data_IF_348081464222
#
_entry.id   IF_348081464222
#
_cell.length_a   1.000
_cell.length_b   1.000
_cell.length_c   1.000
_cell.angle_alpha   90.00
_cell.angle_beta   90.00
_cell.angle_gamma   90.00
#
_symmetry.space_group_name_H-M   'P 1'
#
loop_
_entity.id
_entity.type
_entity.pdbx_description
1 polymer ?
#
# COMPACT_ATOMS: atom_id res chain seq x y z
N UNK A 1 17.53 -15.63 -9.38
CA UNK A 1 16.78 -15.58 -7.74
C UNK A 1 15.90 -14.93 -8.00
N UNK A 2 14.95 -15.27 -7.92
CA UNK A 2 13.36 -14.06 -7.67
C UNK A 2 13.17 -13.99 -6.28
N UNK A 3 12.13 -12.79 -5.86
CA UNK A 3 11.80 -12.04 -4.80
C UNK A 3 10.54 -12.65 -3.72
N UNK A 4 10.59 -13.75 -4.48
CA UNK A 4 9.11 -15.24 -3.83
C UNK A 4 9.63 -15.86 -3.49
N UNK A 5 9.27 -15.44 -1.84
CA UNK A 5 9.52 -16.41 -0.65
C UNK A 5 8.78 -17.65 -0.01
N UNK A 6 8.87 -18.87 0.54
CA UNK A 6 8.19 -19.67 1.13
C UNK A 6 7.54 -18.69 2.44
N UNK A 7 6.58 -19.24 3.05
CA UNK A 7 5.84 -18.77 3.94
C UNK A 7 5.23 -19.60 5.37
N UNK A 8 5.53 -19.64 5.78
CA UNK A 8 4.65 -21.01 7.21
C UNK A 8 3.05 -20.25 7.43
N UNK A 9 2.50 -19.51 6.82
CA UNK A 9 1.22 -19.24 7.05
C UNK A 9 0.62 -20.11 5.78
N UNK A 10 1.09 -21.04 4.81
CA UNK A 10 0.61 -21.72 3.87
C UNK A 10 1.12 -23.26 3.81
N UNK A 11 0.51 -24.28 3.94
CA UNK A 11 0.83 -25.60 3.92
C UNK A 11 1.14 -26.18 2.82
N UNK A 12 1.42 -25.12 1.61
CA UNK A 12 2.64 -25.82 0.40
C UNK A 12 3.53 -25.00 0.40
N UNK A 13 4.17 -25.63 -1.22
CA UNK A 13 5.08 -25.28 -1.68
C UNK A 13 5.55 -23.40 -2.54
N UNK A 14 4.55 -22.78 -2.26
CA UNK A 14 3.72 -21.94 -3.67
C UNK A 14 4.43 -20.42 -2.51
N UNK A 15 4.77 -19.83 -3.64
CA UNK A 15 5.37 -18.61 -3.28
C UNK A 15 4.96 -17.40 -2.93
N UNK A 16 5.12 -16.78 -1.85
CA UNK A 16 4.49 -14.85 -1.82
C UNK A 16 5.89 -14.16 -2.00
N UNK A 17 5.08 -12.61 -2.22
CA UNK A 17 5.72 -11.70 -2.26
C UNK A 17 4.87 -10.73 -1.15
N UNK A 18 5.09 -10.75 -0.24
CA UNK A 18 4.68 -9.67 1.03
C UNK A 18 5.50 -8.75 1.33
N UNK A 19 5.42 -7.68 1.21
CA UNK A 19 6.92 -6.40 1.75
C UNK A 19 6.44 -5.01 1.63
N UNK A 20 6.20 -4.31 2.43
CA UNK A 20 6.40 -3.05 2.71
C UNK A 20 7.14 -2.29 2.09
N UNK A 21 7.33 -1.31 1.13
CA UNK A 21 8.68 -0.73 0.29
C UNK A 21 8.46 0.85 0.78
N UNK A 22 9.44 1.13 0.65
CA UNK A 22 9.94 2.51 0.78
C UNK A 22 10.78 3.49 0.14
N UNK A 23 10.92 4.98 0.08
CA UNK A 23 11.56 5.59 -0.87
C UNK A 23 12.96 5.98 -0.14
N UNK A 24 12.86 6.08 1.01
CA UNK A 24 14.18 6.31 1.66
C UNK A 24 14.95 5.39 1.95
N UNK A 25 14.54 3.79 1.93
CA UNK A 25 15.48 2.75 2.23
C UNK A 25 15.51 1.55 1.31
N UNK A 26 16.17 0.52 1.35
CA UNK A 26 15.80 -0.54 0.87
C UNK A 26 15.53 -1.54 1.54
N UNK A 27 14.35 -2.44 1.36
CA UNK A 27 13.87 -3.20 2.41
C UNK A 27 14.25 -4.52 1.64
N UNK A 28 14.63 -5.57 2.72
CA UNK A 28 15.01 -7.04 2.83
C UNK A 28 14.12 -8.05 2.21
N UNK A 29 13.95 -8.60 1.68
CA UNK A 29 12.80 -9.51 0.89
C UNK A 29 12.79 -10.61 1.71
N UNK A 30 12.30 -10.69 2.47
CA UNK A 30 11.95 -12.39 3.90
C UNK A 30 13.47 -12.30 4.01
N UNK A 31 13.86 -13.95 3.96
CA UNK A 31 15.36 -14.72 3.60
C UNK A 31 15.63 -14.52 2.40
N UNK A 32 15.56 -14.14 1.31
CA UNK A 32 15.59 -14.60 -0.13
C UNK A 32 17.18 -14.06 -0.56
N UNK A 33 18.00 -13.35 0.48
CA UNK A 33 18.99 -12.06 0.12
C UNK A 33 18.60 -11.05 -0.90
N UNK A 34 18.28 -10.86 -1.17
CA UNK A 34 17.21 -9.65 -2.11
C UNK A 34 17.31 -8.58 -1.19
N UNK A 35 16.80 -7.57 -1.60
CA UNK A 35 16.16 -6.08 -1.45
C UNK A 35 15.36 -5.43 -2.19
N UNK A 36 14.58 -4.63 -2.28
CA UNK A 36 13.86 -3.92 -2.54
C UNK A 36 13.62 -2.30 -2.08
N UNK A 37 14.02 -1.30 -3.15
CA UNK A 37 13.46 0.32 -2.69
C UNK A 37 12.71 0.89 -4.04
N UNK A 38 11.72 1.89 -3.53
CA UNK A 38 11.32 2.79 -4.36
C UNK A 38 12.06 4.13 -4.67
N UNK A 39 12.05 4.38 -6.22
CA UNK A 39 13.02 5.49 -6.60
C UNK A 39 11.69 6.08 -7.40
N UNK A 40 11.50 7.48 -6.89
CA UNK A 40 10.79 8.40 -7.44
C UNK A 40 11.81 9.78 -8.39
N UNK A 41 11.75 9.07 -10.04
CA UNK A 41 12.07 9.82 -10.85
C UNK A 41 11.03 10.93 -11.21
N UNK A 42 11.69 11.82 -12.20
CA UNK A 42 10.82 13.09 -12.42
C UNK A 42 9.32 12.35 -13.92
N UNK A 43 9.81 11.58 -14.36
CA UNK A 43 8.90 10.93 -14.89
C UNK A 43 7.89 9.62 -14.32
N UNK A 44 8.36 8.73 -13.60
CA UNK A 44 8.00 7.66 -13.25
C UNK A 44 8.39 7.35 -11.75
N UNK A 45 7.72 6.46 -10.91
CA UNK A 45 8.17 5.89 -9.57
C UNK A 45 8.57 4.51 -10.03
N UNK A 46 9.60 4.11 -9.55
CA UNK A 46 9.97 2.64 -10.18
C UNK A 46 10.18 1.52 -8.59
N UNK A 47 10.44 0.53 -8.81
CA UNK A 47 10.72 -0.94 -7.90
C UNK A 47 11.92 -0.79 -8.63
N UNK A 48 12.99 -1.09 -7.53
CA UNK A 48 14.36 -1.27 -7.86
C UNK A 48 15.00 -2.23 -6.81
N UNK A 49 16.33 -3.46 -7.84
CA UNK A 49 16.39 -4.06 -6.61
C UNK A 49 18.39 -3.58 -6.29
N UNK A 50 19.02 -4.13 -5.27
CA UNK A 50 20.40 -3.74 -4.79
C UNK A 50 21.37 -3.93 -5.76
N UNK A 51 20.48 -3.98 -6.95
CA UNK A 51 21.47 -4.51 -8.17
C UNK A 51 21.42 -2.96 -9.31
N UNK A 52 20.45 -2.28 -9.03
CA UNK A 52 20.26 -1.22 -9.50
C UNK A 52 19.17 -1.38 -11.12
N UNK A 53 18.70 -2.94 -10.83
CA UNK A 53 17.52 -3.18 -11.93
C UNK A 53 16.19 -2.71 -11.41
N UNK A 54 15.45 -2.25 -12.57
CA UNK A 54 14.09 -1.98 -12.55
C UNK A 54 13.22 -3.17 -12.78
N UNK A 55 12.19 -3.26 -11.81
CA UNK A 55 11.61 -4.38 -11.83
C UNK A 55 9.86 -4.18 -12.40
N UNK A 56 9.37 -2.83 -11.98
CA UNK A 56 8.52 -2.56 -12.21
C UNK A 56 8.50 -1.10 -12.22
N UNK A 57 7.43 -0.14 -12.49
CA UNK A 57 6.99 1.19 -12.45
C UNK A 57 5.90 1.56 -12.83
N UNK A 58 5.46 3.02 -12.21
CA UNK A 58 4.22 3.66 -12.71
C UNK A 58 4.57 4.80 -13.38
N UNK A 59 4.21 5.41 -14.41
CA UNK A 59 4.58 7.06 -14.67
C UNK A 59 3.26 7.55 -13.89
N UNK A 60 4.11 8.99 -13.48
CA UNK A 60 4.16 9.79 -12.80
C UNK A 60 2.21 10.58 -13.65
N UNK A 61 1.95 10.68 -14.98
CA UNK A 61 1.05 10.69 -14.98
C UNK A 61 -0.54 9.34 -14.82
N UNK A 62 0.41 8.51 -14.77
CA UNK A 62 -0.47 7.10 -14.74
C UNK A 62 -1.35 6.91 -13.33
N UNK A 63 -0.63 7.72 -12.06
CA UNK A 63 -0.85 7.51 -10.88
C UNK A 63 -1.37 8.70 -10.32
N UNK A 64 -1.19 10.11 -11.12
CA UNK A 64 -2.23 11.05 -10.86
C UNK A 64 -3.18 11.04 -11.68
N UNK A 65 -3.64 10.72 -12.75
CA UNK A 65 -4.82 10.11 -13.12
C UNK A 65 -5.43 9.46 -12.14
N UNK A 66 -5.23 8.27 -11.75
CA UNK A 66 -6.00 6.79 -10.95
C UNK A 66 -5.84 7.79 -9.94
N UNK A 67 -5.32 8.49 -9.00
CA UNK A 67 -5.50 9.41 -7.80
C UNK A 67 -6.43 10.46 -7.83
N UNK A 68 -6.96 11.20 -9.17
CA UNK A 68 -7.29 12.48 -8.94
C UNK A 68 -8.55 11.69 -9.50
N UNK A 69 -8.88 10.82 -10.31
CA UNK A 69 -10.11 9.87 -10.47
C UNK A 69 -10.84 9.35 -9.44
N UNK A 70 -10.26 8.55 -8.63
CA UNK A 70 -10.78 8.06 -7.40
C UNK A 70 -10.87 9.36 -6.21
N UNK A 71 -10.23 10.12 -6.12
CA UNK A 71 -10.31 11.29 -5.25
C UNK A 71 -10.57 12.79 -5.59
N UNK A 72 -11.51 12.75 -6.73
CA UNK A 72 -12.42 13.89 -7.77
C UNK A 72 -13.03 14.51 -6.69
N UNK A 73 -13.88 13.70 -5.70
CA UNK A 73 -15.02 14.63 -4.93
C UNK A 73 -14.51 14.60 -3.46
N UNK A 74 -15.39 14.82 -2.58
CA UNK A 74 -15.18 14.77 -0.99
C UNK A 74 -15.68 12.74 -0.61
N UNK A 75 -14.91 12.73 0.02
CA UNK A 75 -15.36 11.17 1.07
C UNK A 75 -15.37 11.60 2.44
N UNK A 76 -15.98 10.51 2.80
CA UNK A 76 -16.31 10.63 4.05
C UNK A 76 -15.56 9.72 4.93
N UNK A 77 -13.80 9.79 5.67
CA UNK A 77 -13.38 9.41 6.47
C UNK A 77 -13.60 8.70 7.91
N UNK A 78 -13.70 7.76 8.04
CA UNK A 78 -14.75 7.24 9.73
C UNK A 78 -13.67 6.37 9.86
N UNK A 79 -13.73 6.73 11.33
CA UNK A 79 -12.41 6.28 12.54
C UNK A 79 -13.97 5.35 13.35
N UNK A 80 -13.60 4.24 13.67
CA UNK A 80 -13.75 2.80 14.25
C UNK A 80 -13.07 2.03 15.70
N UNK A 81 -13.58 2.27 16.66
CA UNK A 81 -13.32 1.05 17.63
C UNK A 81 -13.70 -0.34 17.85
N UNK A 82 -12.81 -1.06 17.56
CA UNK A 82 -13.33 -2.55 17.19
C UNK A 82 -13.36 -3.29 18.76
N UNK A 83 -14.19 -4.28 19.06
CA UNK A 83 -14.44 -5.37 20.17
C UNK A 83 -14.14 -6.69 19.63
N UNK A 84 -13.91 -7.39 20.41
CA UNK A 84 -13.87 -8.73 20.05
C UNK A 84 -13.04 -9.37 18.67
N UNK A 85 -13.69 -10.43 18.31
CA UNK A 85 -12.46 -11.13 17.12
C UNK A 85 -13.64 -12.05 16.60
N UNK A 86 -13.47 -12.15 15.08
CA UNK A 86 -13.73 -13.64 14.58
C UNK A 86 -15.33 -12.92 13.56
N UNK A 87 -15.97 -13.77 13.73
CA UNK A 87 -17.55 -13.42 13.19
C UNK A 87 -18.22 -12.47 14.47
N UNK A 88 -17.70 -12.44 15.71
CA UNK A 88 -18.55 -11.25 16.53
C UNK A 88 -17.73 -10.12 17.00
N UNK A 89 -17.03 -10.11 16.06
CA UNK A 89 -16.25 -8.68 15.99
C UNK A 89 -16.86 -7.85 15.67
N UNK A 90 -16.90 -6.45 16.85
CA UNK A 90 -18.07 -5.18 16.78
C UNK A 90 -17.58 -4.36 16.32
N UNK A 91 -17.77 -3.35 15.57
CA UNK A 91 -17.48 -1.61 14.96
C UNK A 91 -18.64 -0.94 15.93
N UNK A 92 -17.81 0.64 16.73
CA UNK A 92 -18.41 1.69 17.19
C UNK A 92 -17.48 2.76 16.32
N UNK A 93 -18.62 3.51 15.63
CA UNK A 93 -17.86 4.57 14.93
C UNK A 93 -17.97 5.53 15.46
N UNK A 94 -16.68 6.25 15.65
CA UNK A 94 -16.19 6.92 17.04
C UNK A 94 -16.47 8.83 15.97
N UNK A 95 -15.41 8.69 15.03
CA UNK A 95 -15.66 10.12 14.40
C UNK A 95 -16.05 9.53 12.94
N UNK A 96 -15.86 11.05 11.94
CA UNK A 96 -15.85 11.05 10.76
C UNK A 96 -15.51 12.44 10.30
N UNK A 97 -14.63 12.70 9.12
CA UNK A 97 -14.53 13.54 8.48
C UNK A 97 -15.12 13.48 6.92
N UNK A 98 -14.98 14.60 6.30
CA UNK A 98 -15.33 15.27 5.01
C UNK A 98 -13.88 15.54 5.04
N UNK A 99 -13.58 14.91 3.56
CA UNK A 99 -12.20 15.11 3.11
C UNK A 99 -12.30 15.26 1.45
N UNK A 100 -11.65 16.06 1.25
CA UNK A 100 -11.70 16.29 0.07
C UNK A 100 -10.30 17.32 -0.84
N UNK A 101 -10.31 17.45 -1.83
CA UNK A 101 -9.14 18.28 -2.77
C UNK A 101 -8.15 17.72 -2.72
N UNK A 102 -8.01 16.41 -2.91
CA UNK A 102 -6.62 15.33 -3.26
C UNK A 102 -5.59 16.00 -3.67
N UNK A 103 -4.30 16.04 -3.06
CA UNK A 103 -2.89 17.00 -3.86
C UNK A 103 -2.10 15.81 -4.06
N UNK A 104 -1.70 15.80 -5.71
CA UNK A 104 -0.67 14.94 -6.46
C UNK A 104 0.62 15.39 -5.76
N UNK A 105 1.01 16.28 -5.41
CA UNK A 105 2.25 16.57 -5.41
C UNK A 105 2.81 16.89 -4.02
N UNK A 106 1.87 16.88 -3.26
CA UNK A 106 1.67 16.53 -1.81
C UNK A 106 2.44 14.92 -1.48
N UNK A 107 1.35 13.96 -2.32
CA UNK A 107 1.34 12.38 -2.46
C UNK A 107 2.54 12.11 -2.74
N UNK A 108 3.34 12.93 -3.86
CA UNK A 108 4.62 12.44 -4.38
C UNK A 108 5.78 12.61 -3.40
N UNK A 109 5.64 13.87 -2.76
CA UNK A 109 6.79 14.25 -1.62
C UNK A 109 6.76 13.70 -0.49
N UNK A 110 5.46 13.23 -0.17
CA UNK A 110 4.97 11.81 1.40
C UNK A 110 5.58 10.51 0.96
N UNK A 111 5.87 10.12 -0.87
CA UNK A 111 6.01 8.78 -0.85
C UNK A 111 7.45 9.11 -0.97
N UNK A 112 8.59 10.62 -1.17
CA UNK A 112 9.56 10.74 -1.37
C UNK A 112 10.51 10.74 -0.12
N UNK A 113 9.48 10.95 0.87
CA UNK A 113 9.76 11.17 2.37
C UNK A 113 9.78 9.70 2.87
N UNK A 114 9.34 8.92 2.53
CA UNK A 114 9.03 7.53 3.17
C UNK A 114 8.08 7.76 3.92
N UNK A 115 6.90 8.35 3.97
CA UNK A 115 6.16 8.44 4.52
C UNK A 115 4.83 7.50 3.94
N UNK A 116 4.47 7.39 2.79
CA UNK A 116 3.78 6.86 1.94
C UNK A 116 4.83 5.66 1.74
N UNK A 117 4.38 4.45 1.92
CA UNK A 117 4.31 2.95 1.49
C UNK A 117 3.83 2.35 0.39
N UNK A 118 4.57 1.15 -0.37
CA UNK A 118 4.27 0.93 -1.41
C UNK A 118 3.96 -0.38 -0.90
N UNK A 119 2.94 -1.52 -0.84
CA UNK A 119 3.10 -2.89 -0.27
C UNK A 119 2.94 -3.59 -1.40
N UNK A 120 3.66 -4.61 -1.34
CA UNK A 120 4.00 -5.89 -2.63
C UNK A 120 2.88 -6.59 -1.41
N UNK A 121 1.49 -7.20 -2.22
CA UNK A 121 0.51 -8.06 -1.29
C UNK A 121 0.27 -9.26 -2.10
N UNK A 122 1.32 -10.22 -3.02
CA UNK A 122 1.22 -10.93 -3.63
C UNK A 122 0.97 -12.24 -2.66
N UNK A 123 0.48 -12.63 -2.41
CA UNK A 123 -0.25 -14.30 -1.20
C UNK A 123 -0.67 -15.14 -1.58
N UNK A 124 -1.84 -15.95 -0.92
CA UNK A 124 -2.79 -16.91 -1.52
C UNK A 124 -3.76 -17.04 -1.01
N UNK A 125 -4.31 -17.58 -1.83
CA UNK A 125 -6.22 -17.76 -1.28
C UNK A 125 -6.17 -18.86 -0.32
N UNK A 126 -6.95 -18.25 1.06
CA UNK A 126 -7.22 -19.18 2.29
C UNK A 126 -8.81 -19.57 2.09
N UNK A 127 -8.56 -21.07 2.49
CA UNK A 127 -9.73 -21.95 2.18
C UNK A 127 -10.62 -21.83 0.45
N UNK A 128 -11.62 -22.70 0.64
CA UNK A 128 -12.77 -22.63 -0.79
C UNK A 128 -12.24 -23.51 -1.65
N UNK A 129 -12.09 -23.79 -2.98
CA UNK A 129 -11.84 -23.89 -4.68
C UNK A 129 -10.64 -23.45 -4.49
N UNK A 130 -10.34 -22.31 -4.29
CA UNK A 130 -8.59 -21.46 -4.86
C UNK A 130 -7.91 -21.75 -2.97
N UNK A 131 -8.09 -22.52 -2.94
CA UNK A 131 -6.77 -22.82 -1.54
C UNK A 131 -5.74 -22.91 -1.98
N UNK A 132 -4.34 -22.08 -1.79
CA UNK A 132 -3.51 -22.31 -2.08
C UNK A 132 -3.01 -21.33 -3.17
N UNK A 133 -3.90 -21.56 -4.16
CA UNK A 133 -3.40 -20.74 -5.20
C UNK A 133 -2.94 -19.03 -5.26
N UNK A 134 -2.52 -18.68 -5.78
CA UNK A 134 -1.70 -17.33 -5.87
C UNK A 134 -2.69 -16.29 -5.89
N UNK A 135 -2.38 -15.32 -4.70
CA UNK A 135 -3.56 -14.04 -4.76
C UNK A 135 -2.75 -12.90 -4.91
N UNK A 136 -3.05 -12.18 -5.79
CA UNK A 136 -2.69 -11.09 -5.56
C UNK A 136 -3.48 -9.73 -5.38
N UNK A 137 -3.87 -9.28 -4.25
CA UNK A 137 -4.46 -7.97 -3.64
C UNK A 137 -4.37 -7.01 -4.13
N UNK A 138 -3.61 -6.65 -5.71
CA UNK A 138 -2.87 -5.73 -6.09
C UNK A 138 -2.12 -4.40 -4.93
N UNK A 139 -0.78 -3.68 -5.79
CA UNK A 139 -0.26 -3.22 -5.19
C UNK A 139 -0.77 -1.80 -4.55
N UNK A 140 -0.60 -1.65 -2.76
CA UNK A 140 -0.95 -0.47 -2.55
C UNK A 140 -0.51 0.62 -1.68
N UNK A 141 -0.69 1.41 -2.27
CA UNK A 141 0.16 3.03 -1.78
C UNK A 141 -0.84 3.21 -0.70
N UNK A 142 0.06 3.08 0.82
CA UNK A 142 -0.51 3.21 2.24
C UNK A 142 -0.16 4.57 2.55
N UNK A 143 -0.40 4.79 3.65
CA UNK A 143 0.03 5.98 4.55
C UNK A 143 -0.80 6.19 6.37
N UNK A 144 0.79 6.84 6.84
CA UNK A 144 0.11 6.69 8.81
C UNK A 144 -0.93 7.62 8.71
N UNK A 145 -1.98 7.20 9.28
CA UNK A 145 -2.97 7.98 9.83
C UNK A 145 -2.94 9.09 10.22
N UNK A 146 -1.54 9.20 11.02
CA UNK A 146 -1.27 10.89 11.27
C UNK A 146 -1.00 11.94 10.07
N UNK A 147 -0.22 11.12 8.96
CA UNK A 147 -0.19 11.85 8.06
C UNK A 147 -0.88 11.98 6.69
N UNK A 148 -1.83 11.23 6.73
CA UNK A 148 -3.17 11.27 5.87
C UNK A 148 -4.06 12.71 5.70
N UNK A 149 -3.89 13.55 6.76
CA UNK A 149 -4.53 14.83 6.11
C UNK A 149 -3.95 15.48 5.26
N UNK A 150 -2.28 15.32 5.22
CA UNK A 150 -1.33 15.89 4.24
C UNK A 150 -1.40 15.68 2.88
N UNK A 151 -2.55 14.91 2.44
CA UNK A 151 -2.76 14.43 1.11
C UNK A 151 -3.83 15.40 0.62
N UNK A 152 -4.59 16.21 1.33
CA UNK A 152 -5.85 16.32 1.17
C UNK A 152 -6.01 18.01 1.80
N UNK A 153 -6.72 19.12 1.14
CA UNK A 153 -7.06 20.53 1.45
C UNK A 153 -8.01 21.01 2.59
N UNK A 154 -8.28 19.64 2.23
CA UNK A 154 -9.77 19.80 3.39
C UNK A 154 -9.73 18.70 4.24
N UNK A 155 -10.25 19.04 5.09
CA UNK A 155 -10.51 17.57 6.26
C UNK A 155 -10.79 18.14 7.44
N UNK A 156 -12.58 17.91 7.21
CA UNK A 156 -13.64 18.64 8.41
C UNK A 156 -13.80 17.51 9.31
N UNK A 157 -13.69 17.86 10.25
CA UNK A 157 -14.59 17.05 11.72
C UNK A 157 -16.09 16.96 11.35
N UNK A 158 -16.85 15.92 10.84
CA UNK A 158 -18.66 15.99 11.12
C UNK A 158 -19.08 15.40 12.09
N UNK A 159 -18.36 14.57 13.04
CA UNK A 159 -18.99 13.60 14.17
C UNK A 159 -17.96 13.71 15.23
#
# INVERSE_FOLDING_TARGET
MTFGYSSDAYDNGEKVLHSTLSADRFVSIADTGRSLKVVCGSEKISIIAEDGIEYAYWTRDQLKNAFEKKYKNKFVYAKAQSRGKGASEEFRFVEAYEVAGFNYEAFVDLLEQGKIYIDLRIGQYHGGVKNGRTHDHGTGFRIKESDQPLLFKINRRIV
#
